data_IF_011557837934
#
_entry.id   IF_011557837934
#
_cell.length_a   1.000
_cell.length_b   1.000
_cell.length_c   1.000
_cell.angle_alpha   90.00
_cell.angle_beta   90.00
_cell.angle_gamma   90.00
#
_symmetry.space_group_name_H-M   'P 1'
#
loop_
_entity.id
_entity.type
_entity.pdbx_description
1 polymer ?
#
# COMPACT_ATOMS: atom_id res chain seq x y z
N UNK A 1 32.61 47.31 17.36
CA UNK A 1 33.02 47.01 15.58
C UNK A 1 32.40 45.95 15.54
N UNK A 2 30.87 45.85 14.94
CA UNK A 2 30.24 45.17 14.36
C UNK A 2 30.91 44.22 12.79
N UNK A 3 31.21 42.94 13.43
CA UNK A 3 31.10 42.09 11.80
C UNK A 3 30.45 40.74 11.55
N UNK A 4 28.97 40.73 11.83
CA UNK A 4 28.07 39.62 11.67
C UNK A 4 28.54 39.20 10.35
N UNK A 5 28.84 37.69 10.27
CA UNK A 5 29.13 36.96 9.02
C UNK A 5 27.73 35.86 8.79
N UNK A 6 26.75 36.14 8.53
CA UNK A 6 25.93 35.40 8.01
C UNK A 6 25.83 34.35 7.36
N UNK A 7 25.61 33.47 7.21
CA UNK A 7 26.12 32.27 7.00
C UNK A 7 24.87 31.64 6.34
N UNK A 8 24.19 32.43 5.24
CA UNK A 8 23.08 31.46 4.74
C UNK A 8 23.41 30.41 4.10
N UNK A 9 22.28 28.91 4.09
CA UNK A 9 22.03 27.92 4.30
C UNK A 9 21.86 27.82 2.29
N UNK A 10 22.95 27.18 1.64
CA UNK A 10 22.67 27.28 0.35
C UNK A 10 20.90 26.31 0.21
N UNK A 11 20.00 27.10 0.14
CA UNK A 11 18.69 26.91 -0.92
C UNK A 11 19.07 26.51 -2.49
N UNK A 12 19.34 24.87 -2.51
CA UNK A 12 19.45 24.52 -3.45
C UNK A 12 17.95 23.96 -3.91
N UNK A 13 17.83 24.79 -5.07
CA UNK A 13 16.39 24.85 -5.62
C UNK A 13 16.15 23.11 -6.07
N UNK A 14 15.23 22.52 -5.60
CA UNK A 14 15.23 21.00 -6.08
C UNK A 14 14.01 21.36 -6.86
N UNK A 15 13.83 21.30 -8.57
CA UNK A 15 13.73 21.27 -9.87
C UNK A 15 12.32 20.12 -9.57
N UNK A 16 11.66 20.58 -9.49
CA UNK A 16 10.08 19.76 -9.15
C UNK A 16 9.64 19.70 -10.73
N UNK A 17 10.41 18.56 -11.67
CA UNK A 17 9.90 18.22 -12.70
C UNK A 17 10.10 16.79 -12.87
N UNK A 18 9.77 16.37 -11.54
CA UNK A 18 9.93 14.85 -11.84
C UNK A 18 7.95 14.57 -12.31
N UNK A 19 7.98 15.03 -14.00
CA UNK A 19 6.97 13.94 -14.91
C UNK A 19 7.35 13.02 -14.78
N UNK A 20 6.94 11.66 -13.94
CA UNK A 20 7.23 10.62 -13.84
C UNK A 20 5.81 10.05 -15.10
N UNK A 21 6.02 9.59 -16.19
CA UNK A 21 5.48 9.28 -17.31
C UNK A 21 4.42 8.25 -16.60
N UNK A 22 3.67 8.24 -16.19
CA UNK A 22 2.46 7.46 -15.27
C UNK A 22 2.13 7.08 -16.77
N UNK A 23 2.49 5.79 -16.97
CA UNK A 23 1.48 5.15 -17.83
C UNK A 23 0.21 4.81 -17.63
N UNK A 24 -0.91 6.01 -17.66
CA UNK A 24 -2.18 5.74 -17.22
C UNK A 24 -2.69 4.14 -17.29
N UNK A 25 -2.97 3.45 -16.00
CA UNK A 25 -3.75 2.11 -16.91
C UNK A 25 -4.86 2.56 -17.74
N UNK A 26 -4.81 1.45 -18.71
CA UNK A 26 -5.86 1.68 -19.54
C UNK A 26 -7.56 2.07 -19.13
N UNK A 27 -8.41 2.59 -19.71
CA UNK A 27 -9.59 2.81 -19.45
C UNK A 27 -10.69 2.28 -20.78
N UNK A 28 -9.69 1.72 -21.24
CA UNK A 28 -10.56 0.57 -22.43
C UNK A 28 -9.99 -0.58 -22.69
N UNK A 29 -10.52 -1.58 -23.47
CA UNK A 29 -10.20 -2.87 -23.94
C UNK A 29 -9.23 -2.42 -25.11
N UNK A 30 -8.21 -3.21 -25.13
CA UNK A 30 -7.39 -3.08 -26.25
C UNK A 30 -8.04 -3.74 -27.37
N UNK A 31 -8.76 -5.08 -26.89
CA UNK A 31 -9.56 -6.60 -27.70
C UNK A 31 -10.90 -5.83 -28.26
N UNK A 32 -11.59 -5.21 -27.17
CA UNK A 32 -13.21 -4.49 -27.99
C UNK A 32 -13.38 -3.17 -27.78
N UNK A 33 -12.50 -2.13 -27.53
CA UNK A 33 -12.52 -1.45 -27.36
C UNK A 33 -13.88 -0.73 -26.29
N UNK A 34 -14.66 -1.42 -25.42
CA UNK A 34 -15.50 -0.99 -24.26
C UNK A 34 -14.69 -0.59 -23.14
N UNK A 35 -15.21 0.16 -22.44
CA UNK A 35 -14.34 0.64 -21.05
C UNK A 35 -14.31 -0.70 -20.26
N UNK A 36 -13.38 -0.31 -19.40
CA UNK A 36 -13.09 -1.10 -18.57
C UNK A 36 -13.80 -0.80 -17.04
N UNK A 37 -14.65 -1.88 -16.06
CA UNK A 37 -14.80 -1.34 -15.18
C UNK A 37 -13.96 -1.13 -13.45
N UNK A 38 -12.50 -1.54 -13.94
CA UNK A 38 -11.67 -1.18 -13.22
C UNK A 38 -10.43 -0.77 -14.42
N UNK A 39 -9.59 -0.39 -13.59
CA UNK A 39 -8.32 -0.02 -14.07
C UNK A 39 -7.17 -0.60 -14.31
N UNK A 40 -7.72 -1.95 -14.20
CA UNK A 40 -7.02 -3.39 -14.78
C UNK A 40 -7.41 -3.79 -16.01
N UNK A 41 -6.37 -4.26 -16.74
CA UNK A 41 -6.38 -4.53 -18.06
C UNK A 41 -7.31 -5.99 -18.34
N UNK A 42 -8.29 -6.06 -17.83
CA UNK A 42 -9.05 -7.03 -17.77
C UNK A 42 -10.81 -6.87 -17.70
N UNK A 43 -11.10 -7.40 -19.17
CA UNK A 43 -12.27 -7.28 -19.70
C UNK A 43 -13.32 -8.06 -19.53
N UNK A 44 -14.31 -7.60 -18.86
CA UNK A 44 -15.59 -8.65 -18.44
C UNK A 44 -16.02 -9.05 -19.85
N UNK A 45 -16.56 -8.54 -20.87
CA UNK A 45 -17.32 -8.69 -22.11
C UNK A 45 -16.45 -9.24 -23.00
N UNK A 46 -15.35 -9.21 -23.66
CA UNK A 46 -14.50 -10.41 -24.18
C UNK A 46 -13.79 -11.04 -23.63
N UNK A 47 -13.21 -11.38 -22.38
CA UNK A 47 -12.40 -12.33 -21.31
C UNK A 47 -11.38 -11.78 -21.69
N UNK A 48 -11.31 -10.98 -22.25
CA UNK A 48 -9.41 -10.11 -22.49
C UNK A 48 -8.73 -9.90 -21.15
N UNK A 49 -7.70 -10.41 -21.12
CA UNK A 49 -6.53 -10.02 -20.06
C UNK A 49 -5.48 -9.38 -20.49
N UNK A 50 -4.42 -8.54 -21.04
CA UNK A 50 -3.80 -7.95 -21.24
C UNK A 50 -2.46 -7.78 -19.68
N UNK A 51 -1.32 -7.95 -19.91
CA UNK A 51 -0.23 -7.80 -19.06
C UNK A 51 -0.28 -6.11 -18.36
N UNK A 52 0.45 -6.06 -17.13
CA UNK A 52 0.29 -5.61 -16.51
C UNK A 52 1.16 -4.50 -16.38
N UNK A 53 1.74 -3.13 -16.64
CA UNK A 53 2.91 -2.33 -16.68
C UNK A 53 3.68 -2.55 -14.71
N UNK A 54 5.20 -3.21 -15.04
CA UNK A 54 6.00 -3.28 -14.10
C UNK A 54 5.73 -2.56 -12.73
N UNK A 55 5.98 -1.37 -13.00
CA UNK A 55 5.97 -0.07 -12.14
C UNK A 55 4.46 0.56 -11.80
N UNK A 56 3.62 -0.49 -11.94
CA UNK A 56 2.20 -0.61 -10.67
C UNK A 56 1.50 -0.29 -9.90
N UNK A 57 1.83 0.72 -9.22
CA UNK A 57 1.05 0.89 -7.56
C UNK A 57 0.43 0.35 -7.51
N UNK A 58 -0.62 -0.21 -6.13
CA UNK A 58 -1.41 -0.23 -5.34
C UNK A 58 -2.50 0.66 -5.03
N UNK A 59 -1.89 2.11 -5.31
CA UNK A 59 -3.14 2.88 -5.46
C UNK A 59 -3.52 2.91 -7.01
N UNK A 60 -2.67 2.70 -7.74
CA UNK A 60 -3.44 2.95 -9.64
C UNK A 60 -4.31 1.80 -9.97
N UNK A 61 -3.62 1.04 -9.03
CA UNK A 61 -4.54 -0.72 -8.54
C UNK A 61 -6.46 -0.66 -8.66
N UNK A 62 -6.33 0.21 -7.17
CA UNK A 62 -7.20 0.82 -6.60
C UNK A 62 -8.00 1.64 -7.48
N UNK A 63 -7.36 2.58 -8.34
CA UNK A 63 -7.92 3.96 -8.66
C UNK A 63 -8.13 4.96 -7.52
N UNK A 64 -7.09 4.95 -6.60
CA UNK A 64 -7.30 5.61 -5.30
C UNK A 64 -6.14 6.80 -5.64
N UNK A 65 -6.80 7.96 -5.49
CA UNK A 65 -5.77 9.72 -6.04
C UNK A 65 -4.50 9.63 -5.00
N UNK A 66 -3.75 9.87 -5.34
CA UNK A 66 -2.31 10.69 -4.91
C UNK A 66 -1.05 10.14 -3.93
N UNK A 67 -1.34 8.94 -3.85
CA UNK A 67 -0.44 7.93 -3.44
C UNK A 67 -0.70 8.45 -1.47
N UNK A 68 -2.10 8.51 -1.15
CA UNK A 68 -1.79 9.14 0.28
C UNK A 68 -1.94 8.57 1.42
N UNK A 69 -2.10 8.70 2.48
CA UNK A 69 -1.81 8.09 3.17
C UNK A 69 -2.85 8.08 4.09
N UNK A 70 -3.80 8.76 4.24
CA UNK A 70 -5.46 9.28 4.95
C UNK A 70 -5.50 8.23 3.44
N UNK A 71 -6.57 7.20 3.47
CA UNK A 71 -7.07 6.53 2.79
C UNK A 71 -8.67 6.18 3.28
N UNK A 72 -9.80 6.33 3.13
CA UNK A 72 -11.06 5.84 3.42
C UNK A 72 -10.63 4.06 3.21
N UNK A 73 -11.07 3.26 4.19
CA UNK A 73 -11.15 1.76 4.36
C UNK A 73 -12.17 1.29 3.71
N UNK A 74 -13.43 1.82 4.09
CA UNK A 74 -14.79 1.28 3.42
C UNK A 74 -14.73 1.67 1.66
N UNK A 75 -14.24 2.76 1.01
CA UNK A 75 -13.71 2.89 -0.20
C UNK A 75 -13.02 1.94 -0.58
N UNK A 76 -11.74 1.60 -0.34
CA UNK A 76 -10.72 0.47 -0.54
C UNK A 76 -11.33 -1.18 -0.54
N UNK A 77 -12.19 -1.13 0.70
CA UNK A 77 -12.53 -2.61 0.50
C UNK A 77 -14.14 -2.61 -0.64
N UNK A 78 -14.52 -1.88 -0.76
CA UNK A 78 -15.55 -1.99 -2.01
C UNK A 78 -14.79 -1.62 -3.45
N UNK A 79 -13.73 -1.06 -3.74
CA UNK A 79 -12.76 -1.17 -5.06
C UNK A 79 -11.93 -2.64 -5.24
N UNK A 80 -11.43 -3.31 -3.55
CA UNK A 80 -11.12 -4.44 -3.60
C UNK A 80 -11.70 -5.99 -4.14
N UNK A 81 -13.26 -5.61 -3.45
CA UNK A 81 -14.06 -7.11 -3.96
C UNK A 81 -14.45 -6.62 -5.36
N UNK A 82 -14.45 -5.43 -6.06
CA UNK A 82 -14.98 -5.02 -7.17
C UNK A 82 -13.72 -5.18 -8.35
N UNK A 83 -12.25 -5.27 -8.33
CA UNK A 83 -11.14 -5.90 -8.58
C UNK A 83 -10.95 -7.61 -8.55
N UNK A 84 -11.22 -7.93 -7.37
CA UNK A 84 -11.13 -9.50 -7.54
C UNK A 84 -12.10 -9.92 -7.69
N UNK A 85 -13.02 -9.57 -7.91
CA UNK A 85 -14.62 -10.31 -8.61
C UNK A 85 -13.67 -10.64 -10.11
N UNK A 86 -12.79 -9.99 -10.85
CA UNK A 86 -12.64 -9.78 -12.24
C UNK A 86 -11.51 -10.70 -12.30
N UNK A 87 -10.45 -10.70 -10.89
CA UNK A 87 -9.30 -11.59 -11.17
C UNK A 87 -9.49 -12.64 -10.66
N UNK A 88 -10.21 -12.91 -9.95
CA UNK A 88 -10.82 -14.45 -9.13
C UNK A 88 -10.16 -15.20 -10.47
N UNK A 89 -9.68 -16.72 -9.77
CA UNK A 89 -8.84 -17.61 -10.82
C UNK A 89 -9.95 -18.53 -11.14
N UNK A 90 -11.39 -18.62 -10.13
CA UNK A 90 -12.58 -19.49 -10.49
C UNK A 90 -13.34 -18.70 -11.54
N UNK A 91 -13.27 -17.56 -11.66
CA UNK A 91 -13.82 -16.64 -13.39
C UNK A 91 -13.34 -16.98 -14.57
N UNK A 92 -11.82 -17.83 -14.37
CA UNK A 92 -11.17 -17.98 -15.52
C UNK A 92 -10.83 -19.57 -15.23
N UNK A 93 -11.57 -20.28 -14.67
CA UNK A 93 -11.40 -21.76 -14.38
C UNK A 93 -11.38 -22.73 -16.06
N UNK A 94 -12.65 -22.05 -17.07
CA UNK A 94 -12.68 -22.50 -18.21
C UNK A 94 -11.82 -21.96 -19.38
N UNK A 95 -10.91 -20.78 -19.30
CA UNK A 95 -10.02 -19.70 -19.77
C UNK A 95 -8.64 -20.82 -20.30
N UNK A 96 -7.74 -20.53 -21.29
CA UNK A 96 -7.12 -21.44 -21.25
C UNK A 96 -5.59 -21.07 -20.35
N UNK A 97 -4.62 -21.75 -20.38
CA UNK A 97 -4.14 -21.89 -18.76
C UNK A 97 -3.07 -20.69 -18.72
N UNK A 98 -2.52 -20.33 -20.13
CA UNK A 98 -2.36 -18.74 -19.99
C UNK A 98 -2.95 -17.76 -19.40
N UNK A 99 -3.89 -17.29 -19.54
CA UNK A 99 -5.28 -16.78 -18.56
C UNK A 99 -5.22 -17.05 -17.87
N UNK A 100 -5.36 -18.23 -17.13
CA UNK A 100 -5.76 -18.41 -15.89
C UNK A 100 -4.42 -18.10 -14.98
N UNK A 101 -3.42 -18.70 -15.45
CA UNK A 101 -1.90 -18.02 -14.26
C UNK A 101 -2.02 -16.47 -14.57
N UNK A 102 -2.40 -15.78 -14.76
CA UNK A 102 -2.13 -14.54 -15.88
C UNK A 102 -3.21 -13.58 -14.60
N UNK A 103 -4.36 -14.26 -14.66
CA UNK A 103 -5.26 -14.31 -13.77
C UNK A 103 -5.31 -14.28 -12.29
N UNK A 104 -4.83 -15.58 -11.93
CA UNK A 104 -3.89 -15.89 -10.60
C UNK A 104 -3.07 -15.43 -10.21
N UNK A 105 -1.97 -14.61 -11.14
CA UNK A 105 -1.24 -13.57 -10.81
C UNK A 105 -1.71 -12.36 -10.35
N UNK A 106 -2.57 -11.79 -10.70
CA UNK A 106 -3.64 -10.26 -10.58
C UNK A 106 -4.00 -10.75 -9.13
N UNK A 107 -5.32 -11.69 -8.74
CA UNK A 107 -5.70 -11.54 -8.05
C UNK A 107 -4.45 -11.64 -6.61
N UNK A 108 -3.29 -12.47 -6.61
CA UNK A 108 -1.96 -12.53 -5.65
C UNK A 108 -1.44 -11.03 -5.47
N UNK A 109 -1.20 -10.12 -6.86
CA UNK A 109 -0.93 -8.50 -6.41
C UNK A 109 -2.38 -7.94 -5.69
N UNK A 110 -3.87 -8.05 -6.15
CA UNK A 110 -4.69 -7.29 -5.82
C UNK A 110 -4.61 -7.65 -4.16
N UNK A 111 -4.58 -8.60 -3.79
CA UNK A 111 -4.64 -9.44 -2.31
C UNK A 111 -3.28 -8.67 -1.79
N UNK A 112 -2.26 -8.62 -1.96
CA UNK A 112 -0.88 -7.85 -1.52
C UNK A 112 -1.44 -6.30 -1.24
N UNK A 113 -1.91 -6.12 -2.18
CA UNK A 113 -2.17 -4.22 -2.72
C UNK A 113 -2.99 -3.82 -1.74
N UNK A 114 -3.98 -5.03 -1.19
CA UNK A 114 -5.17 -4.35 -0.12
C UNK A 114 -4.88 -4.68 0.98
N UNK A 115 -3.79 -5.77 1.77
CA UNK A 115 -3.45 -5.99 2.99
C UNK A 115 -1.93 -4.83 3.23
N UNK A 116 -1.46 -4.58 2.21
CA UNK A 116 -0.89 -3.27 2.60
C UNK A 116 -1.40 -2.02 2.48
N UNK A 117 -2.23 -1.65 1.82
CA UNK A 117 -3.37 -0.32 2.01
C UNK A 117 -4.35 -0.36 3.55
N UNK A 118 -4.66 -1.56 3.75
CA UNK A 118 -5.79 -1.57 4.83
C UNK A 118 -4.83 -1.25 6.21
N UNK A 119 -3.91 -1.84 6.44
CA UNK A 119 -2.97 -1.23 7.49
C UNK A 119 -2.18 -0.07 7.83
N UNK A 120 -2.55 0.58 8.89
CA UNK A 120 -1.60 1.74 8.42
C UNK A 120 -0.42 1.88 8.68
N UNK A 121 0.17 1.13 8.89
CA UNK A 121 1.70 0.51 9.71
C UNK A 121 2.42 0.10 7.96
N UNK A 122 1.64 -0.91 7.19
CA UNK A 122 1.94 -1.34 6.41
C UNK A 122 1.52 -0.80 5.10
N UNK A 123 0.80 0.57 5.09
CA UNK A 123 1.05 1.34 4.11
C UNK A 123 1.76 2.46 4.14
N UNK A 124 2.51 3.05 5.74
CA UNK A 124 3.68 3.89 5.71
C UNK A 124 4.33 3.00 4.98
N UNK A 125 5.16 2.06 5.32
CA UNK A 125 6.05 1.30 4.54
C UNK A 125 5.78 0.89 3.12
N UNK A 126 4.95 0.75 3.06
CA UNK A 126 4.78 0.81 1.32
C UNK A 126 5.09 2.26 1.06
N UNK A 127 4.29 3.43 1.41
CA UNK A 127 4.53 5.22 1.33
C UNK A 127 5.54 5.29 1.05
N UNK A 128 6.92 4.48 1.66
CA UNK A 128 8.15 4.82 1.88
C UNK A 128 8.96 4.21 1.03
N UNK A 129 8.29 3.15 0.45
CA UNK A 129 9.32 2.23 -0.62
C UNK A 129 8.95 2.96 -1.99
N UNK A 130 7.78 3.49 -1.61
CA UNK A 130 7.71 4.16 -3.33
C UNK A 130 8.47 5.65 -3.46
N UNK A 131 9.06 5.97 -2.54
CA UNK A 131 9.90 7.06 -2.36
C UNK A 131 11.86 6.78 -2.26
N UNK A 132 11.73 5.27 -2.16
CA UNK A 132 13.31 4.62 -2.43
C UNK A 132 13.86 4.80 -0.69
N UNK A 133 12.65 4.96 0.14
CA UNK A 133 13.23 4.92 1.20
C UNK A 133 12.63 3.33 1.82
N UNK A 134 13.74 2.17 2.63
CA UNK A 134 13.69 0.93 3.06
C UNK A 134 14.02 1.32 4.52
N UNK A 135 12.31 1.09 5.04
CA UNK A 135 12.84 0.64 6.33
C UNK A 135 13.07 -0.11 6.58
N UNK A 136 14.01 -0.94 7.72
CA UNK A 136 14.45 -2.01 7.86
C UNK A 136 13.73 -3.06 9.01
N UNK A 137 13.56 -3.79 9.26
CA UNK A 137 13.02 -3.95 10.65
C UNK A 137 14.42 -3.41 11.84
N UNK A 138 15.32 -3.35 11.78
CA UNK A 138 16.50 -2.96 12.54
C UNK A 138 17.02 -1.51 12.21
N UNK A 139 16.17 -1.14 12.02
CA UNK A 139 16.45 0.66 12.00
C UNK A 139 16.23 1.16 13.68
N UNK A 140 17.63 1.51 14.06
CA UNK A 140 18.16 1.16 15.34
C UNK A 140 17.10 1.85 15.81
N UNK A 141 15.92 1.86 17.17
CA UNK A 141 15.38 2.54 17.86
C UNK A 141 16.26 3.58 18.95
N UNK A 142 16.57 5.03 18.37
CA UNK A 142 17.69 5.58 19.54
C UNK A 142 16.95 6.33 20.69
N UNK A 143 15.63 6.19 20.40
CA UNK A 143 15.01 6.95 21.76
C UNK A 143 14.75 5.95 23.02
N UNK A 144 15.81 6.49 24.25
CA UNK A 144 15.66 5.82 25.28
C UNK A 144 14.66 5.58 26.62
N UNK A 145 13.96 6.69 25.78
CA UNK A 145 12.62 6.80 27.13
C UNK A 145 11.20 6.00 26.48
N UNK A 146 11.35 5.50 24.93
CA UNK A 146 10.62 5.01 24.07
C UNK A 146 10.74 3.77 24.52
N UNK A 147 12.16 3.59 24.58
CA UNK A 147 12.58 1.96 24.43
C UNK A 147 12.66 1.18 25.93
N UNK A 148 12.68 2.27 26.79
CA UNK A 148 12.10 1.98 27.94
C UNK A 148 10.93 1.45 28.61
N UNK A 149 9.97 2.67 28.10
CA UNK A 149 8.60 2.35 27.47
C UNK A 149 8.06 0.81 27.47
N UNK A 150 8.81 0.17 26.52
CA UNK A 150 8.35 -0.70 25.66
C UNK A 150 9.29 -2.20 26.26
N UNK A 151 10.13 -1.80 27.29
CA UNK A 151 10.25 -2.95 27.95
C UNK A 151 9.75 -3.50 29.72
N UNK A 152 8.95 -2.11 30.04
CA UNK A 152 7.93 -2.18 31.25
C UNK A 152 6.23 -2.54 30.73
N UNK A 153 6.39 -2.43 29.65
CA UNK A 153 5.04 -2.89 28.76
C UNK A 153 4.90 -4.26 28.74
N UNK A 154 6.10 -4.67 28.27
CA UNK A 154 6.67 -6.38 28.19
C UNK A 154 6.73 -6.89 29.83
N UNK A 155 7.45 -6.06 30.81
CA UNK A 155 7.18 -6.84 31.62
C UNK A 155 5.85 -7.05 32.01
N UNK A 156 5.02 -6.13 32.14
CA UNK A 156 3.73 -5.72 32.91
C UNK A 156 2.48 -6.83 31.66
N UNK A 157 2.86 -7.20 30.95
CA UNK A 157 2.13 -8.41 30.11
C UNK A 157 2.84 -9.39 30.22
N UNK A 158 4.14 -9.87 31.19
CA UNK A 158 4.51 -11.18 31.24
C UNK A 158 4.36 -11.27 32.98
N UNK A 159 3.74 -10.42 33.72
CA UNK A 159 3.53 -10.56 35.31
C UNK A 159 1.64 -10.78 35.27
N UNK A 160 0.95 -10.45 34.06
CA UNK A 160 -0.67 -10.34 33.76
C UNK A 160 -0.60 -11.92 34.38
N UNK A 161 -1.94 -12.59 35.55
CA UNK A 161 -1.70 -13.99 35.50
C UNK A 161 -2.89 -13.93 35.53
N UNK A 162 -4.29 -13.16 34.96
CA UNK A 162 -5.46 -12.87 34.44
C UNK A 162 -5.85 -12.47 33.02
N UNK A 163 -6.62 -13.37 32.52
CA UNK A 163 -7.58 -12.80 31.15
C UNK A 163 -7.60 -11.19 31.40
N UNK A 164 -8.41 -10.57 32.29
CA UNK A 164 -8.83 -9.27 32.83
C UNK A 164 -7.86 -7.80 32.65
N UNK A 165 -6.50 -8.31 33.48
CA UNK A 165 -5.53 -7.72 33.45
C UNK A 165 -4.77 -7.63 31.91
N UNK A 166 -5.05 -8.76 31.05
CA UNK A 166 -3.94 -8.68 29.98
C UNK A 166 -5.25 -8.25 29.06
N UNK A 167 -6.63 -8.14 29.30
CA UNK A 167 -7.79 -7.05 28.36
C UNK A 167 -7.40 -5.57 29.11
N UNK A 168 -6.87 -5.31 30.06
CA UNK A 168 -7.05 -4.06 30.16
C UNK A 168 -5.08 -3.81 29.55
N UNK A 169 -4.45 -4.31 29.50
CA UNK A 169 -2.87 -3.91 29.13
C UNK A 169 -3.17 -3.36 27.07
N UNK A 170 -4.05 -4.85 27.02
CA UNK A 170 -4.03 -4.87 25.52
C UNK A 170 -4.96 -3.51 25.02
N UNK A 171 -6.14 -2.93 25.73
CA UNK A 171 -7.01 -1.81 25.84
C UNK A 171 -6.30 -0.80 25.79
N UNK A 172 -5.12 -0.21 26.46
CA UNK A 172 -4.54 0.48 26.73
C UNK A 172 -3.44 0.93 25.92
N UNK A 173 -2.37 -0.69 25.28
CA UNK A 173 -1.66 -0.14 23.78
C UNK A 173 -2.73 0.03 22.88
N UNK A 174 -3.83 -0.24 22.44
CA UNK A 174 -4.76 0.44 21.14
C UNK A 174 -4.84 1.89 21.03
N UNK A 175 -5.12 2.48 22.65
CA UNK A 175 -4.70 3.71 23.14
C UNK A 175 -3.93 4.73 22.87
N UNK A 176 -2.82 4.25 23.51
CA UNK A 176 -1.16 4.78 22.68
C UNK A 176 -1.50 5.52 21.40
#
# INVERSE_FOLDING_TARGET
>A
MLRLRSLARPQTLVSLTSQRLYSALPTACSSCGKPLPTRLPICPACSHIAPLPPATTYYELFDLPNNSYVIDTKDLRNRFLKTQRLTHPDAWSAKPEKDKAAAATYSSFVNKGYEALKSPLKRAEYLLSLRGAEMGETDSLEDQHFIMEIMEMRENVEEAETRNELETLLAENHSK
#
